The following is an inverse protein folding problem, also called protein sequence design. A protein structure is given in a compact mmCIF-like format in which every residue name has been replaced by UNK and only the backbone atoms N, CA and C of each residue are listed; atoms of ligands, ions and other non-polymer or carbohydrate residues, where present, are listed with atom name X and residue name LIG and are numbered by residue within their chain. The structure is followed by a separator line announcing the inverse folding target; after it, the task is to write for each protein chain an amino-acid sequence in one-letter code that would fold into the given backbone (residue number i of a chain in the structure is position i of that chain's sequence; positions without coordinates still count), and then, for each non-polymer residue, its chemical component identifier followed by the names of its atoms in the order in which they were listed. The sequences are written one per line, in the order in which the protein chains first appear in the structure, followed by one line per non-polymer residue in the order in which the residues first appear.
data_IF_446091404056
#
_entry.id   IF_446091404056
#
_cell.length_a   1.000
_cell.length_b   1.000
_cell.length_c   1.000
_cell.angle_alpha   90.00
_cell.angle_beta   90.00
_cell.angle_gamma   90.00
#
_symmetry.space_group_name_H-M   'P 1'
#
loop_
_entity.id
_entity.type
_entity.pdbx_description
1 polymer ?
#
# COMPACT_ATOMS: atom_id res chain seq x y z
N UNK A 1 19.67 9.98 13.00
CA UNK A 1 17.88 10.37 12.85
C UNK A 1 17.81 11.00 11.65
N UNK A 2 17.84 12.16 11.86
CA UNK A 2 17.57 13.58 10.62
C UNK A 2 17.95 12.82 9.12
N UNK A 3 19.15 12.00 9.09
CA UNK A 3 19.70 11.08 7.75
C UNK A 3 18.33 10.07 7.34
N UNK A 4 17.63 9.71 8.38
CA UNK A 4 16.62 8.69 7.94
C UNK A 4 15.28 8.98 7.58
N UNK A 5 15.22 10.97 7.94
CA UNK A 5 14.14 11.24 8.12
C UNK A 5 13.53 12.24 6.81
N UNK A 6 14.83 12.67 6.01
CA UNK A 6 14.74 13.30 4.78
C UNK A 6 14.52 12.35 3.89
N UNK A 7 14.96 11.54 3.33
CA UNK A 7 14.45 10.00 2.61
C UNK A 7 13.36 9.44 2.51
N UNK A 8 12.41 9.70 3.65
CA UNK A 8 11.39 9.01 4.50
C UNK A 8 11.87 7.35 4.46
N UNK A 9 12.68 7.01 4.80
CA UNK A 9 12.78 5.66 4.73
C UNK A 9 12.54 5.39 6.44
N UNK A 10 12.46 5.92 7.62
CA UNK A 10 11.83 6.04 8.64
C UNK A 10 10.49 5.44 8.53
N UNK A 11 9.69 6.80 7.88
CA UNK A 11 8.70 6.70 8.00
C UNK A 11 7.56 5.29 7.14
N UNK A 12 8.26 4.88 6.17
CA UNK A 12 7.90 3.71 5.27
C UNK A 12 8.06 2.15 6.60
N UNK A 13 9.60 2.27 7.28
CA UNK A 13 9.53 1.25 7.87
C UNK A 13 8.72 1.71 9.45
N UNK A 14 8.30 2.80 9.91
CA UNK A 14 7.36 2.79 10.94
C UNK A 14 5.73 2.72 10.43
N UNK A 15 5.17 3.15 9.23
CA UNK A 15 4.06 2.53 8.42
C UNK A 15 3.79 1.47 8.73
N UNK A 16 4.63 0.32 8.13
CA UNK A 16 4.87 -1.22 7.88
C UNK A 16 4.59 -2.12 9.28
N UNK A 17 4.73 -1.24 10.69
CA UNK A 17 5.35 -1.81 11.60
C UNK A 17 3.80 -1.20 12.46
N UNK A 18 3.21 -0.29 12.37
CA UNK A 18 2.12 0.71 13.22
C UNK A 18 1.23 0.58 12.07
N UNK A 19 0.66 -0.30 11.57
CA UNK A 19 -1.07 -0.38 10.82
C UNK A 19 -1.62 0.70 11.66
N UNK A 20 -2.40 1.73 12.41
CA UNK A 20 -2.88 2.53 13.07
C UNK A 20 -2.68 3.78 12.88
N UNK A 21 -1.44 3.69 12.63
CA UNK A 21 -0.91 5.18 12.32
C UNK A 21 -0.84 5.68 10.67
N UNK A 22 -0.72 4.08 10.04
CA UNK A 22 -0.62 4.04 8.77
C UNK A 22 -0.80 5.24 7.92
N UNK A 23 -2.31 5.62 7.77
CA UNK A 23 -3.09 6.45 7.10
C UNK A 23 -2.30 7.64 7.25
N UNK A 24 -1.86 7.81 8.07
CA UNK A 24 -1.67 9.08 8.97
C UNK A 24 -0.62 9.86 8.17
N UNK A 25 0.77 8.80 8.38
CA UNK A 25 1.77 8.72 7.84
C UNK A 25 1.83 8.80 6.63
N UNK A 26 1.02 7.89 5.65
CA UNK A 26 1.25 7.66 4.45
C UNK A 26 0.91 9.31 3.44
N UNK A 27 -0.31 9.85 4.18
CA UNK A 27 -0.89 10.74 3.23
C UNK A 27 0.35 11.73 3.73
N UNK A 28 1.17 12.20 5.15
CA UNK A 28 1.85 13.46 5.42
C UNK A 28 3.04 13.00 4.91
N UNK A 29 3.70 12.22 4.89
CA UNK A 29 4.99 11.75 4.75
C UNK A 29 5.27 11.04 3.58
N UNK A 30 4.76 10.12 2.77
CA UNK A 30 5.04 9.37 1.50
C UNK A 30 4.80 9.50 0.39
N UNK A 31 2.65 9.76 0.50
CA UNK A 31 2.03 10.33 -0.55
C UNK A 31 2.84 11.42 -1.88
N UNK A 32 3.08 12.38 -1.62
CA UNK A 32 3.95 13.41 -2.69
C UNK A 32 4.97 12.91 -2.93
N UNK A 33 5.92 12.10 -2.22
CA UNK A 33 7.43 12.04 -2.15
C UNK A 33 7.39 10.39 -3.17
N UNK A 34 6.10 9.86 -3.15
CA UNK A 34 7.00 8.73 -4.13
C UNK A 34 5.81 8.97 -5.37
N UNK A 35 4.56 9.35 -5.42
CA UNK A 35 3.68 9.81 -6.42
C UNK A 35 3.29 11.40 -7.07
N UNK A 36 4.42 12.04 -6.59
CA UNK A 36 4.53 13.40 -7.19
C UNK A 36 3.30 14.06 -6.14
N UNK A 37 3.56 15.92 -6.47
CA UNK A 37 2.95 16.51 -5.85
C UNK A 37 1.30 16.53 -6.03
N UNK A 38 0.67 16.63 -4.90
CA UNK A 38 -1.48 16.66 -5.13
C UNK A 38 -1.46 17.47 -6.47
N UNK A 39 -2.98 17.61 -7.34
CA UNK A 39 -3.03 18.73 -7.98
C UNK A 39 -3.54 19.86 -6.50
N UNK A 40 -3.57 21.20 -6.76
CA UNK A 40 -3.64 22.44 -6.06
C UNK A 40 -5.41 22.48 -5.54
N UNK A 41 -5.32 22.75 -4.43
CA UNK A 41 -7.02 22.44 -3.86
C UNK A 41 -7.50 21.47 -3.52
N UNK A 42 -6.79 20.38 -3.78
CA UNK A 42 -7.61 18.79 -3.52
C UNK A 42 -7.32 19.21 -1.65
N UNK A 43 -8.77 19.14 -0.93
CA UNK A 43 -8.98 18.69 0.48
C UNK A 43 -7.52 17.76 0.53
N UNK A 44 -7.56 17.76 1.77
CA UNK A 44 -6.61 16.77 2.42
C UNK A 44 -7.34 15.60 2.61
N UNK A 45 -8.62 15.72 3.09
CA UNK A 45 -9.78 14.06 2.97
C UNK A 45 -10.32 13.49 1.73
N UNK A 46 -9.94 14.64 0.81
CA UNK A 46 -10.15 13.65 -0.82
C UNK A 46 -8.75 13.74 -1.08
N UNK A 47 -7.68 13.39 -0.57
CA UNK A 47 -6.36 13.35 -1.09
C UNK A 47 -6.47 11.73 -1.82
N UNK A 48 -7.10 11.04 -1.59
CA UNK A 48 -7.16 9.54 -2.54
C UNK A 48 -8.23 10.23 -3.75
N UNK A 49 -8.61 10.74 -3.63
CA UNK A 49 -9.44 10.60 -5.34
C UNK A 49 -8.31 11.21 -6.13
N UNK A 50 -7.05 12.36 -5.72
CA UNK A 50 -6.32 12.58 -6.64
C UNK A 50 -4.91 11.40 -7.17
N UNK A 51 -5.13 9.90 -6.84
CA UNK A 51 -4.62 9.06 -6.55
C UNK A 51 -5.14 7.58 -7.11
N UNK A 52 -6.63 7.74 -7.20
CA UNK A 52 -7.53 6.62 -7.92
C UNK A 52 -6.95 6.28 -9.49
N UNK A 53 -6.31 7.24 -9.96
CA UNK A 53 -5.60 7.17 -11.23
C UNK A 53 -4.73 5.74 -11.37
N UNK A 54 -3.87 5.52 -10.26
CA UNK A 54 -2.62 4.86 -9.84
C UNK A 54 -3.41 3.61 -9.80
N UNK A 55 -4.46 3.23 -9.73
CA UNK A 55 -4.61 1.84 -9.86
C UNK A 55 -5.29 1.10 -10.99
N UNK A 56 -4.93 0.11 -11.86
CA UNK A 56 -5.17 -0.22 -12.92
C UNK A 56 -7.04 -0.64 -12.93
N UNK A 57 -7.37 -1.34 -13.91
CA UNK A 57 -8.90 -1.45 -13.98
C UNK A 57 -9.11 -2.79 -12.85
N UNK A 58 -8.11 -4.05 -12.58
CA UNK A 58 -8.31 -5.25 -11.64
C UNK A 58 -8.14 -4.25 -10.12
N UNK A 59 -6.92 -3.79 -10.09
CA UNK A 59 -7.13 -3.75 -8.67
C UNK A 59 -8.50 -2.51 -8.44
N UNK A 60 -8.79 -1.30 -8.98
CA UNK A 60 -10.32 -0.56 -9.18
C UNK A 60 -11.51 -1.90 -8.68
N UNK A 61 -11.17 -2.79 -9.55
CA UNK A 61 -12.80 -4.05 -9.23
C UNK A 61 -12.46 -4.70 -7.99
N UNK A 62 -11.31 -5.08 -7.45
CA UNK A 62 -11.19 -5.70 -6.21
C UNK A 62 -11.15 -4.04 -4.97
N UNK A 63 -11.21 -3.19 -5.32
CA UNK A 63 -11.14 -2.05 -4.03
C UNK A 63 -12.76 -2.16 -4.40
N UNK A 64 -13.71 -1.85 -5.26
CA UNK A 64 -15.21 -1.72 -5.46
C UNK A 64 -15.91 -3.22 -4.37
N UNK A 65 -15.18 -4.46 -5.01
CA UNK A 65 -15.53 -5.16 -4.11
C UNK A 65 -16.00 -5.29 -2.74
N UNK A 66 -14.32 -4.97 -2.16
CA UNK A 66 -14.27 -4.18 -0.64
C UNK A 66 -14.76 -3.65 -0.32
N UNK A 67 -14.91 -2.54 -1.11
CA UNK A 67 -15.63 -1.33 -0.07
C UNK A 67 -17.66 -2.05 -0.45
N UNK A 68 -17.81 -2.92 -1.17
CA UNK A 68 -18.91 -3.17 -1.07
C UNK A 68 -19.22 -4.40 -0.25
N UNK A 69 -18.32 -5.12 0.38
CA UNK A 69 -18.25 -6.00 1.46
C UNK A 69 -18.41 -5.17 2.98
N UNK A 70 -17.40 -4.47 3.36
CA UNK A 70 -17.55 -3.53 4.21
C UNK A 70 -18.15 -2.92 4.84
N UNK A 71 -19.11 -1.90 3.34
CA UNK A 71 -20.42 -1.47 3.73
C UNK A 71 -21.87 -2.14 3.88
N UNK A 72 -21.16 -3.60 3.59
CA UNK A 72 -22.49 -4.48 4.33
C UNK A 72 -22.36 -5.16 5.54
N UNK A 73 -21.05 -5.24 5.76
CA UNK A 73 -20.74 -6.17 7.19
C UNK A 73 -21.12 -5.06 8.14
N UNK A 74 -20.29 -3.19 7.93
CA UNK A 74 -20.89 -1.91 8.24
C UNK A 74 -22.41 -2.02 9.21
N UNK A 75 -23.19 -2.39 8.46
CA UNK A 75 -24.27 -2.80 9.01
C UNK A 75 -24.80 -3.16 9.79
N UNK A 76 -24.13 -4.66 9.85
CA UNK A 76 -24.48 -5.72 11.23
C UNK A 76 -23.51 -5.27 12.57
N UNK A 77 -22.06 -4.25 12.07
CA UNK A 77 -21.91 -4.24 13.60
C UNK A 77 -20.77 -4.80 14.52
N UNK A 78 -20.55 -6.00 13.86
CA UNK A 78 -20.04 -6.91 14.64
C UNK A 78 -18.36 -6.94 13.98
N UNK A 79 -17.70 -6.89 15.80
CA UNK A 79 -16.40 -6.72 15.26
C UNK A 79 -15.94 -8.11 15.39
N UNK A 80 -15.50 -8.86 13.96
CA UNK A 80 -15.59 -10.51 14.29
C UNK A 80 -14.07 -10.22 14.42
N UNK A 81 -13.58 -11.07 15.53
CA UNK A 81 -12.39 -11.77 15.33
C UNK A 81 -11.68 -13.05 14.55
N UNK A 82 -10.67 -12.43 13.72
CA UNK A 82 -10.18 -13.26 12.59
C UNK A 82 -9.10 -13.98 13.19
N UNK A 83 -9.18 -15.59 13.01
CA UNK A 83 -8.13 -16.34 12.85
C UNK A 83 -7.10 -15.92 11.82
N UNK A 84 -5.90 -16.77 12.09
CA UNK A 84 -4.63 -16.58 11.31
C UNK A 84 -5.01 -17.11 10.06
N UNK A 85 -5.92 -18.17 9.77
CA UNK A 85 -6.37 -18.52 8.37
C UNK A 85 -7.06 -17.82 7.92
N UNK A 86 -8.18 -17.67 8.54
CA UNK A 86 -8.79 -16.90 7.88
C UNK A 86 -8.74 -15.67 7.32
N UNK A 87 -7.60 -14.91 8.10
CA UNK A 87 -6.88 -13.70 7.72
C UNK A 87 -5.89 -14.08 6.53
N UNK A 88 -5.01 -14.78 6.24
CA UNK A 88 -4.60 -15.55 5.50
C UNK A 88 -5.30 -15.88 4.24
N UNK A 89 -6.71 -16.41 4.44
CA UNK A 89 -7.81 -16.58 3.60
C UNK A 89 -7.78 -15.73 2.52
N UNK A 90 -8.04 -14.45 3.15
CA UNK A 90 -9.11 -13.29 3.08
C UNK A 90 -7.78 -12.32 2.15
N UNK A 91 -6.67 -12.33 2.39
CA UNK A 91 -5.24 -11.94 1.95
C UNK A 91 -5.07 -12.20 0.66
N UNK A 92 -5.09 -13.63 0.24
CA UNK A 92 -4.85 -14.50 -0.86
C UNK A 92 -6.21 -14.08 -1.83
N UNK A 93 -7.63 -13.74 -1.40
CA UNK A 93 -8.79 -13.44 -1.95
C UNK A 93 -8.38 -11.97 -2.71
N UNK A 94 -7.61 -11.63 -1.96
CA UNK A 94 -7.36 -10.02 -2.00
C UNK A 94 -6.09 -9.76 -2.90
N UNK A 95 -5.22 -10.16 -2.91
CA UNK A 95 -3.51 -9.78 -3.41
C UNK A 95 -3.16 -10.94 -4.27
N UNK A 96 -3.37 -12.04 -4.32
CA UNK A 96 -3.07 -12.92 -5.59
C UNK A 96 -4.54 -13.05 -6.34
N UNK A 97 -4.19 -13.17 -7.38
CA UNK A 97 -4.96 -13.93 -8.86
C UNK A 97 -4.55 -15.66 -8.29
N UNK A 98 -5.37 -16.08 -8.22
CA UNK A 98 -5.67 -17.66 -7.76
C UNK A 98 -4.77 -18.77 -8.51
N UNK A 99 -3.74 -17.68 -9.29
CA UNK A 99 -2.63 -18.82 -10.20
C UNK A 99 -1.37 -18.79 -10.12
N UNK A 100 -0.86 -17.32 -9.61
CA UNK A 100 0.68 -17.17 -9.17
C UNK A 100 1.14 -18.29 -8.13
N UNK A 101 1.76 -19.28 -8.71
CA UNK A 101 2.61 -19.92 -7.47
C UNK A 101 2.88 -19.09 -6.59
N UNK A 102 3.61 -19.65 -5.22
CA UNK A 102 4.17 -18.83 -4.53
C UNK A 102 5.54 -18.22 -4.65
N UNK A 103 6.41 -18.74 -5.42
CA UNK A 103 7.57 -19.00 -5.94
C UNK A 103 7.69 -17.33 -6.70
N UNK A 104 6.28 -17.20 -7.63
CA UNK A 104 6.46 -15.53 -8.82
C UNK A 104 5.97 -14.93 -7.61
N UNK A 105 4.90 -14.75 -6.61
CA UNK A 105 4.95 -14.00 -5.62
C UNK A 105 5.87 -13.41 -5.31
N UNK A 106 6.89 -14.32 -4.20
CA UNK A 106 8.07 -13.77 -4.06
C UNK A 106 8.99 -13.63 -4.56
N UNK A 107 9.37 -13.69 -6.00
CA UNK A 107 9.74 -13.50 -6.93
C UNK A 107 9.31 -12.03 -7.72
N UNK A 108 8.00 -11.54 -7.22
CA UNK A 108 7.45 -10.36 -8.30
C UNK A 108 8.06 -8.70 -6.85
N UNK A 109 7.35 -9.89 -5.75
CA UNK A 109 7.87 -9.00 -4.79
C UNK A 109 9.37 -8.80 -4.32
N UNK A 110 10.35 -9.45 -4.28
CA UNK A 110 11.95 -9.47 -4.51
C UNK A 110 12.20 -8.14 -5.84
N UNK A 111 12.02 -8.66 -7.32
CA UNK A 111 11.98 -7.29 -8.06
C UNK A 111 11.43 -6.07 -8.13
N UNK A 112 10.37 -6.30 -7.12
CA UNK A 112 9.72 -4.51 -6.73
C UNK A 112 10.30 -3.71 -5.75
N UNK A 113 11.21 -4.62 -4.68
CA UNK A 113 11.93 -4.19 -3.51
C UNK A 113 13.20 -4.23 -4.33
N UNK A 114 13.70 -4.31 -4.96
CA UNK A 114 15.09 -4.34 -6.18
C UNK A 114 14.80 -3.09 -6.79
N UNK A 115 13.67 -2.89 -7.87
CA UNK A 115 13.09 -1.86 -8.45
C UNK A 115 13.22 -0.39 -7.86
N UNK A 116 12.74 -1.00 -6.15
CA UNK A 116 12.77 0.39 -5.43
C UNK A 116 13.76 1.00 -5.42
N UNK A 117 15.26 -0.45 -4.77
CA UNK A 117 16.39 -0.29 -3.87
C UNK A 117 17.09 0.71 -5.29
N UNK A 118 17.11 0.20 -6.63
CA UNK A 118 17.82 0.96 -7.78
C UNK A 118 17.25 2.39 -7.95
N UNK A 119 16.23 2.57 -7.48
CA UNK A 119 15.39 4.18 -7.90
C UNK A 119 15.62 4.73 -6.47
N UNK A 120 16.23 4.33 -5.76
CA UNK A 120 16.89 5.15 -4.32
C UNK A 120 18.47 5.07 -4.43
N UNK A 121 19.47 4.67 -5.16
CA UNK A 121 20.42 4.85 -5.30
C UNK A 121 20.79 4.97 -6.43
N UNK A 122 20.86 5.98 -7.20
CA UNK A 122 20.86 5.71 -8.83
C UNK A 122 22.70 5.64 -9.05
N UNK A 123 23.54 5.58 -8.53
CA UNK A 123 25.06 5.69 -8.73
C UNK A 123 26.10 4.58 -7.45
N UNK A 124 25.86 3.96 -7.57
CA UNK A 124 26.47 2.52 -6.89
C UNK A 124 26.71 1.41 -8.46
N UNK A 125 27.10 2.35 -9.63
CA UNK A 125 27.97 1.66 -10.60
C UNK A 125 29.37 1.72 -10.44
N UNK A 126 30.22 0.78 -10.18
CA UNK A 126 31.86 0.35 -9.88
C UNK A 126 32.72 1.42 -10.28
N UNK A 127 33.32 1.20 -9.03
CA UNK A 127 34.83 1.57 -9.43
C UNK A 127 35.54 0.09 -9.04
#
# INVERSE_FOLDING_TARGET
MRESWEPGRFWLSYAARKSLAFDTIFWKYLDERFFGKRKDGVAKEEGWKSRVYLLDKKEKAVMESLTQRKKKESKERILVDWDCDEVKKRMSEMLFDHEAPEDEVKRSMNATVQKIGTLIHPGSGKM
#
